data_IF_838046806569
#
_entry.id   IF_838046806569
#
_cell.length_a   1.000
_cell.length_b   1.000
_cell.length_c   1.000
_cell.angle_alpha   90.00
_cell.angle_beta   90.00
_cell.angle_gamma   90.00
#
_symmetry.space_group_name_H-M   'P 1'
#
loop_
_entity.id
_entity.type
_entity.pdbx_description
1 polymer ?
#
# COMPACT_ATOMS: atom_id res chain seq x y z
N UNK A 1 8.42 -8.94 16.14
CA UNK A 1 9.22 -8.22 14.43
C UNK A 1 8.00 -7.97 13.96
N UNK A 2 8.08 -6.88 13.33
CA UNK A 2 6.61 -6.13 12.69
C UNK A 2 6.41 -7.23 11.41
N UNK A 3 4.92 -7.19 10.59
CA UNK A 3 4.74 -7.49 9.61
C UNK A 3 5.05 -6.66 8.40
N UNK A 4 5.46 -7.13 7.62
CA UNK A 4 5.54 -5.96 6.01
C UNK A 4 4.54 -6.84 5.28
N UNK A 5 3.52 -5.91 4.78
CA UNK A 5 2.80 -6.12 3.99
C UNK A 5 2.65 -5.24 2.78
N UNK A 6 2.49 -5.95 1.29
CA UNK A 6 2.32 -5.54 -0.26
C UNK A 6 1.14 -4.85 0.12
N UNK A 7 0.60 -3.87 -0.44
CA UNK A 7 -0.42 -3.19 -0.63
C UNK A 7 -0.05 -3.21 -2.44
N UNK A 8 -1.25 -4.10 -3.29
CA UNK A 8 -0.59 -4.35 -4.72
C UNK A 8 -2.07 -4.29 -5.93
N UNK A 9 -2.03 -4.08 -6.91
CA UNK A 9 -2.71 -3.82 -7.77
C UNK A 9 -2.22 -4.43 -9.08
N UNK A 10 -2.95 -4.66 -9.72
CA UNK A 10 -2.79 -5.28 -11.41
C UNK A 10 -2.57 -4.26 -12.58
N UNK A 11 -3.58 -2.85 -11.91
CA UNK A 11 -4.07 -2.24 -12.69
C UNK A 11 -3.85 -0.52 -12.07
N UNK A 12 -3.14 0.57 -12.55
CA UNK A 12 -3.23 1.96 -12.01
C UNK A 12 -4.39 2.05 -12.08
N UNK A 13 -4.58 3.55 -10.89
CA UNK A 13 -5.60 4.58 -10.75
C UNK A 13 -6.53 3.79 -9.77
N UNK A 14 -6.45 2.22 -9.61
CA UNK A 14 -7.68 1.34 -8.48
C UNK A 14 -7.50 2.22 -6.94
N UNK A 15 -6.94 3.03 -6.63
CA UNK A 15 -6.88 3.54 -5.37
C UNK A 15 -5.62 3.05 -4.42
N UNK A 16 -4.58 2.04 -4.83
CA UNK A 16 -3.75 1.67 -3.85
C UNK A 16 -2.91 2.68 -2.94
N UNK A 17 -2.43 3.45 -3.46
CA UNK A 17 -1.77 4.62 -2.69
C UNK A 17 -2.78 5.17 -1.67
N UNK A 18 -4.50 5.56 -1.76
CA UNK A 18 -5.14 5.98 -1.07
C UNK A 18 -5.77 4.39 0.07
N UNK A 19 -5.39 3.45 -0.46
CA UNK A 19 -5.70 2.09 1.04
C UNK A 19 -4.55 2.20 1.60
N UNK A 20 -3.80 2.32 0.89
CA UNK A 20 -2.08 2.16 2.07
C UNK A 20 -2.18 3.27 2.88
N UNK A 21 -2.54 4.49 2.49
CA UNK A 21 -2.30 5.71 3.32
C UNK A 21 -3.36 5.83 4.76
N UNK A 22 -4.79 5.28 4.33
CA UNK A 22 -5.88 5.08 5.37
C UNK A 22 -5.76 4.09 6.28
N UNK A 23 -5.34 2.94 5.38
CA UNK A 23 -4.96 2.04 6.54
C UNK A 23 -3.79 1.96 7.40
N UNK A 24 -3.04 2.99 7.19
CA UNK A 24 -1.39 3.23 8.05
C UNK A 24 -2.38 3.90 9.26
N UNK A 25 -3.35 5.06 8.70
CA UNK A 25 -3.60 5.78 9.56
C UNK A 25 -4.87 5.09 10.94
N UNK A 26 -5.57 4.07 10.03
CA UNK A 26 -6.58 3.29 10.98
C UNK A 26 -5.53 2.47 11.89
N UNK A 27 -4.52 1.81 11.88
CA UNK A 27 -4.05 0.48 12.27
C UNK A 27 -2.83 2.07 13.66
N UNK A 28 -2.52 3.16 13.20
CA UNK A 28 -1.99 3.88 14.02
C UNK A 28 -2.78 4.31 15.13
N UNK A 29 -4.16 4.73 14.45
CA UNK A 29 -5.29 4.74 15.46
C UNK A 29 -5.61 3.80 16.42
N UNK A 30 -5.47 2.74 16.25
CA UNK A 30 -5.32 1.45 16.88
C UNK A 30 -4.20 1.35 17.97
N UNK A 31 -3.56 2.17 17.78
CA UNK A 31 -2.08 2.22 18.63
C UNK A 31 -0.73 1.19 18.05
N UNK A 32 -0.62 1.03 17.03
CA UNK A 32 0.31 0.79 16.56
C UNK A 32 1.52 1.28 16.01
N UNK A 33 2.79 0.93 15.88
CA UNK A 33 3.71 1.60 15.29
C UNK A 33 4.27 1.28 13.58
N UNK A 34 3.77 2.41 12.92
CA UNK A 34 2.90 1.91 11.34
C UNK A 34 4.61 2.17 10.50
N UNK A 35 4.96 2.05 9.56
CA UNK A 35 5.42 2.63 8.67
C UNK A 35 4.80 2.26 7.51
N UNK A 36 4.83 3.59 6.35
CA UNK A 36 4.56 3.53 5.28
C UNK A 36 5.32 3.50 4.09
N UNK A 37 5.77 3.20 3.42
CA UNK A 37 7.11 2.71 2.68
C UNK A 37 6.00 3.05 0.98
N UNK A 38 7.09 4.31 0.21
CA UNK A 38 6.41 4.42 -1.04
C UNK A 38 7.42 3.11 -1.85
N UNK A 39 6.63 2.68 -2.41
CA UNK A 39 7.17 1.40 -3.37
C UNK A 39 7.38 1.94 -4.82
N UNK A 40 7.27 2.94 -5.53
CA UNK A 40 7.35 3.45 -6.92
C UNK A 40 8.49 4.28 -7.32
N UNK A 41 9.65 3.68 -7.19
CA UNK A 41 10.76 4.53 -7.35
C UNK A 41 10.67 4.99 -9.17
N UNK A 42 10.62 6.26 -8.48
CA UNK A 42 10.80 7.50 -9.90
C UNK A 42 9.41 7.97 -10.32
N UNK A 43 8.32 7.53 -9.59
CA UNK A 43 6.98 8.40 -9.57
C UNK A 43 7.01 9.07 -8.49
N UNK A 44 6.85 8.43 -7.04
CA UNK A 44 6.76 8.56 -5.67
C UNK A 44 5.75 9.52 -5.56
N UNK A 45 4.39 8.91 -5.37
CA UNK A 45 3.00 9.73 -5.27
C UNK A 45 2.29 9.81 -3.89
N UNK A 46 2.99 8.89 -2.80
CA UNK A 46 2.53 8.55 -1.73
C UNK A 46 2.78 10.09 -0.90
N UNK A 47 4.17 10.30 -0.89
CA UNK A 47 4.01 11.81 -0.14
C UNK A 47 3.43 12.80 -0.43
N UNK A 48 2.45 12.73 -1.57
CA UNK A 48 1.47 13.82 -2.23
C UNK A 48 0.01 13.35 -1.61
N UNK A 49 -0.02 12.52 -1.21
CA UNK A 49 -1.38 11.91 -0.72
C UNK A 49 -1.38 12.59 0.55
N UNK A 50 0.18 11.88 1.25
CA UNK A 50 0.34 12.43 2.79
C UNK A 50 0.49 14.21 3.21
N UNK A 51 0.47 14.86 1.94
CA UNK A 51 0.89 16.07 2.36
C UNK A 51 2.64 16.56 2.55
N UNK A 52 3.39 15.61 2.78
CA UNK A 52 4.33 16.15 3.15
C UNK A 52 5.95 16.16 2.20
N UNK A 53 5.41 16.34 1.03
CA UNK A 53 6.41 16.34 -0.36
C UNK A 53 7.80 17.27 -0.29
N UNK A 54 7.42 18.36 0.24
CA UNK A 54 8.40 19.63 0.76
C UNK A 54 9.73 19.08 1.95
N UNK A 55 9.22 18.28 2.61
CA UNK A 55 9.53 17.98 3.92
C UNK A 55 10.93 16.61 3.72
N UNK A 56 10.29 16.60 2.63
CA UNK A 56 11.59 15.28 2.52
C UNK A 56 13.04 15.75 1.80
N UNK A 57 13.81 15.20 2.42
CA UNK A 57 15.37 15.84 1.96
C UNK A 57 16.03 14.31 1.70
N UNK A 58 15.94 13.08 2.54
CA UNK A 58 16.70 11.72 2.02
C UNK A 58 15.56 11.09 1.75
N UNK A 59 16.02 10.23 0.81
CA UNK A 59 15.14 9.06 0.67
C UNK A 59 15.54 7.39 0.73
N UNK A 60 14.47 6.50 0.41
CA UNK A 60 14.34 4.81 0.72
C UNK A 60 16.22 4.32 0.10
N UNK A 61 16.95 5.22 -1.01
CA UNK A 61 17.96 5.22 -1.69
C UNK A 61 19.04 5.30 -0.98
N UNK A 62 18.77 6.24 -0.29
CA UNK A 62 19.92 6.94 0.58
C UNK A 62 20.23 6.13 2.03
N UNK A 63 19.05 5.94 2.43
CA UNK A 63 18.86 4.86 3.93
C UNK A 63 19.00 3.60 3.77
N UNK A 64 18.94 3.35 2.32
CA UNK A 64 19.60 1.60 1.59
C UNK A 64 21.02 1.78 1.41
N UNK A 65 21.99 2.79 1.10
CA UNK A 65 23.15 2.82 0.73
C UNK A 65 23.92 3.21 2.01
N UNK A 66 23.41 4.12 2.75
CA UNK A 66 24.15 4.08 4.10
C UNK A 66 22.92 4.32 5.14
N UNK A 67 23.10 3.50 6.29
CA UNK A 67 22.66 3.14 7.07
C UNK A 67 22.09 4.34 8.26
N UNK A 68 23.10 5.76 8.57
CA UNK A 68 23.50 6.64 9.09
C UNK A 68 22.28 7.30 8.65
N UNK A 69 21.49 7.65 7.45
CA UNK A 69 20.61 8.41 6.77
C UNK A 69 19.27 7.75 7.13
N UNK A 70 18.97 6.84 7.51
CA UNK A 70 18.17 5.78 7.78
C UNK A 70 16.81 6.58 8.64
N UNK A 71 17.61 7.39 10.02
CA UNK A 71 16.87 8.15 10.57
C UNK A 71 16.14 9.49 10.28
N UNK A 72 16.92 9.81 9.43
CA UNK A 72 16.24 11.25 8.23
C UNK A 72 15.93 11.12 6.97
N UNK A 73 15.98 10.10 6.46
CA UNK A 73 14.90 9.61 5.65
C UNK A 73 13.57 9.19 6.12
N UNK A 74 13.66 9.18 7.27
CA UNK A 74 11.78 8.66 7.56
C UNK A 74 11.27 9.89 8.11
N UNK A 75 10.29 10.23 7.40
CA UNK A 75 9.36 11.83 7.92
C UNK A 75 8.09 11.47 9.01
N UNK A 76 8.00 11.72 9.93
CA UNK A 76 7.11 11.60 11.15
C UNK A 76 5.50 12.26 10.69
N UNK A 77 4.61 11.57 10.21
CA UNK A 77 3.16 12.19 9.58
C UNK A 77 1.98 11.96 10.49
N UNK A 78 2.02 11.83 11.70
CA UNK A 78 0.96 11.42 12.92
C UNK A 78 1.92 10.41 14.09
N UNK A 79 0.74 10.79 15.41
CA UNK A 79 1.54 10.17 16.10
C UNK A 79 1.29 8.36 15.81
N UNK A 80 2.59 7.85 15.50
CA UNK A 80 2.33 6.21 15.64
C UNK A 80 3.00 5.76 14.32
N UNK A 81 2.41 6.70 13.25
CA UNK A 81 2.86 6.85 11.88
C UNK A 81 3.91 7.30 11.11
N UNK A 82 4.93 6.78 10.64
CA UNK A 82 5.86 7.59 9.99
C UNK A 82 5.79 7.06 8.44
N UNK A 83 6.45 7.88 7.54
CA UNK A 83 7.06 7.55 6.29
C UNK A 83 8.20 7.27 5.54
N UNK A 84 8.38 6.48 5.02
CA UNK A 84 10.18 5.94 3.98
C UNK A 84 9.73 6.57 2.63
N UNK A 85 10.28 8.01 2.02
CA UNK A 85 9.73 8.19 0.49
C UNK A 85 10.54 7.03 -0.19
N UNK A 86 9.65 6.48 -1.47
CA UNK A 86 10.76 5.95 -2.54
C UNK A 86 11.61 7.72 -3.12
N UNK A 87 12.86 7.32 -4.00
CA UNK A 87 13.31 8.17 -4.52
C UNK A 87 12.71 8.78 -6.04
N UNK A 88 12.72 9.75 -6.14
CA UNK A 88 12.00 10.22 -7.40
C UNK A 88 13.19 10.15 -8.78
N UNK A 89 14.59 9.81 -8.47
CA UNK A 89 15.45 10.19 -9.17
C UNK A 89 16.16 9.15 -9.55
N UNK A 90 16.03 7.25 -8.72
CA UNK A 90 16.26 5.91 -8.90
C UNK A 90 15.14 5.49 -9.68
N UNK A 91 15.10 4.01 -10.31
CA UNK A 91 14.28 3.06 -11.00
C UNK A 91 15.09 2.13 -9.84
N UNK A 92 14.02 0.71 -9.79
CA UNK A 92 14.12 -0.35 -8.84
C UNK A 92 15.26 -1.20 -10.04
N UNK A 93 15.70 -0.90 -11.39
CA UNK A 93 16.99 -1.42 -11.62
C UNK A 93 18.09 -0.84 -10.88
N UNK A 94 18.34 0.32 -10.06
CA UNK A 94 19.34 1.09 -9.96
C UNK A 94 19.19 0.69 -8.11
N UNK A 95 18.10 0.60 -7.90
CA UNK A 95 18.33 0.02 -6.12
C UNK A 95 18.88 -1.45 -5.85
N UNK A 96 19.85 -2.11 -5.15
CA UNK A 96 20.26 -2.44 -4.12
C UNK A 96 19.66 -3.69 -3.95
N UNK A 97 18.27 -4.70 -4.56
CA UNK A 97 17.99 -5.29 -3.41
C UNK A 97 18.14 -5.74 -2.44
N UNK A 98 19.38 -6.55 -2.30
CA UNK A 98 19.59 -6.76 -1.03
C UNK A 98 19.85 -5.74 0.05
N UNK A 99 19.96 -4.51 -0.20
CA UNK A 99 20.28 -3.62 0.49
C UNK A 99 19.11 -2.87 0.86
N UNK A 100 18.28 -2.91 0.02
CA UNK A 100 16.90 -2.40 0.36
C UNK A 100 16.02 -3.33 1.27
N UNK A 101 15.95 -4.85 0.85
CA UNK A 101 15.35 -5.33 1.92
C UNK A 101 16.63 -6.25 2.91
N UNK A 102 17.46 -5.06 3.45
CA UNK A 102 17.90 -5.52 4.82
C UNK A 102 17.79 -3.92 5.55
N UNK A 103 17.12 -2.85 4.56
CA UNK A 103 16.52 -1.33 5.46
C UNK A 103 15.20 -2.10 5.84
N UNK A 104 14.36 -2.34 5.11
CA UNK A 104 13.36 -2.46 5.43
C UNK A 104 13.00 -4.15 6.81
N UNK A 105 13.85 -4.84 6.70
CA UNK A 105 14.28 -5.53 7.31
C UNK A 105 14.37 -5.19 9.25
N UNK A 106 15.24 -4.87 9.04
CA UNK A 106 15.99 -3.68 10.26
C UNK A 106 14.64 -3.30 10.60
N UNK A 107 14.45 -1.95 9.94
CA UNK A 107 12.81 -1.61 10.47
C UNK A 107 11.84 -2.32 10.88
N UNK A 108 11.29 -3.47 10.85
CA UNK A 108 10.31 -4.67 11.63
C UNK A 108 10.88 -4.61 12.69
N UNK A 109 11.77 -4.09 13.32
CA UNK A 109 11.93 -4.32 14.61
C UNK A 109 11.67 -3.05 15.04
N UNK A 110 11.41 -2.18 14.61
CA UNK A 110 10.74 -0.75 15.04
C UNK A 110 9.18 -0.54 14.98
N UNK A 111 8.74 -1.04 14.28
CA UNK A 111 7.41 -0.94 13.76
C UNK A 111 6.69 -2.28 13.67
N UNK A 112 5.31 -2.18 14.40
CA UNK A 112 4.19 -3.16 14.45
C UNK A 112 4.20 -3.93 12.91
N UNK A 113 3.59 -2.74 12.19
CA UNK A 113 3.54 -3.03 10.67
C UNK A 113 4.61 -2.18 9.92
N UNK A 114 4.74 -2.18 8.30
CA UNK A 114 5.30 -2.00 7.54
C UNK A 114 4.27 -2.00 6.21
N UNK A 115 3.58 -1.44 5.60
CA UNK A 115 3.11 -1.08 4.70
C UNK A 115 3.71 -0.28 3.23
N UNK A 116 3.96 -1.82 2.04
CA UNK A 116 4.48 -1.18 1.34
C UNK A 116 3.63 -0.58 0.46
N UNK A 117 3.72 0.46 -0.37
CA UNK A 117 2.83 0.88 -1.64
C UNK A 117 3.43 0.39 -2.54
N UNK A 118 3.14 -0.74 -3.33
CA UNK A 118 3.61 -1.07 -4.58
C UNK A 118 3.60 -0.34 -5.67
N UNK A 119 4.65 -0.39 -6.64
CA UNK A 119 4.45 0.09 -8.25
C UNK A 119 3.06 -1.03 -8.80
N UNK A 120 2.07 -0.06 -9.69
CA UNK A 120 1.14 -0.32 -10.73
C UNK A 120 1.80 -1.02 -11.32
N UNK A 121 0.83 -2.87 -11.74
CA UNK A 121 1.02 -3.49 -12.77
C UNK A 121 2.51 -4.74 -12.31
N UNK A 122 2.43 -5.57 -13.03
CA UNK A 122 3.22 -6.87 -12.90
C UNK A 122 4.80 -6.81 -12.75
N UNK A 123 5.63 -5.51 -13.11
CA UNK A 123 6.41 -5.49 -13.49
C UNK A 123 7.47 -5.90 -12.80
N UNK A 124 9.27 -5.75 -13.06
CA UNK A 124 10.26 -5.87 -11.72
C UNK A 124 9.87 -5.20 -10.41
N UNK A 125 9.43 -4.19 -10.53
CA UNK A 125 9.06 -3.21 -9.20
C UNK A 125 8.72 -4.24 -8.22
N UNK A 126 7.25 -4.95 -8.83
CA UNK A 126 6.10 -5.69 -7.76
C UNK A 126 7.07 -6.79 -7.22
N UNK A 127 8.20 -7.80 -8.47
CA UNK A 127 8.50 -8.93 -8.04
C UNK A 127 9.73 -8.42 -6.82
N UNK A 128 10.37 -7.31 -7.10
CA UNK A 128 11.41 -6.87 -6.03
C UNK A 128 10.37 -6.77 -4.39
N UNK A 129 9.32 -6.22 -4.32
CA UNK A 129 8.36 -6.48 -3.23
C UNK A 129 7.64 -7.45 -2.78
N UNK A 130 7.64 -8.21 -3.60
CA UNK A 130 6.79 -9.74 -3.20
C UNK A 130 8.49 -10.44 -2.63
N UNK A 131 9.00 -10.17 -3.02
CA UNK A 131 10.03 -10.66 -2.60
C UNK A 131 10.86 -10.15 -1.25
N UNK A 132 10.13 -9.29 -0.32
CA UNK A 132 10.04 -9.09 0.91
C UNK A 132 9.20 -9.44 1.90
N UNK A 133 7.60 -8.70 1.40
CA UNK A 133 6.55 -9.31 2.34
C UNK A 133 6.18 -10.32 2.22
N UNK A 134 5.62 -10.76 3.16
CA UNK A 134 5.03 -12.35 3.81
C UNK A 134 3.00 -12.25 3.63
N UNK A 135 2.62 -10.92 3.38
CA UNK A 135 1.26 -11.06 3.15
C UNK A 135 0.63 -9.44 1.86
N UNK A 136 -0.31 -9.69 1.40
CA UNK A 136 -0.48 -8.81 0.50
C UNK A 136 -1.84 -8.38 -0.16
N UNK A 137 -1.98 -6.89 -0.12
CA UNK A 137 -3.09 -6.70 0.08
C UNK A 137 -3.65 -6.24 -1.07
N UNK A 138 -4.60 -6.91 -2.04
CA UNK A 138 -4.86 -6.73 -3.62
C UNK A 138 -5.98 -5.71 -3.73
N UNK A 139 -5.94 -4.53 -3.86
CA UNK A 139 -6.95 -3.50 -4.25
C UNK A 139 -7.12 -3.55 -5.60
N UNK A 140 -8.37 -3.58 -5.80
CA UNK A 140 -9.05 -3.29 -7.25
C UNK A 140 -10.68 -2.47 -6.83
N UNK A 141 -11.37 -2.33 -8.41
CA UNK A 141 -12.44 -1.85 -8.66
C UNK A 141 -13.27 -3.60 -8.82
N UNK A 142 -14.99 -3.45 -8.21
CA UNK A 142 -15.62 -3.76 -8.80
C UNK A 142 -16.10 -3.84 -9.80
N UNK A 143 -15.18 -4.31 -10.94
CA UNK A 143 -15.36 -3.81 -12.36
C UNK A 143 -14.59 -4.85 -13.36
N UNK A 144 -15.05 -5.48 -14.19
CA UNK A 144 -14.99 -7.10 -14.64
C UNK A 144 -13.11 -6.95 -15.37
N UNK A 145 -12.99 -5.45 -15.63
CA UNK A 145 -11.58 -5.36 -16.45
C UNK A 145 -10.59 -4.90 -15.22
N UNK A 146 -10.65 -4.84 -13.95
CA UNK A 146 -10.20 -4.61 -12.90
C UNK A 146 -10.15 -5.59 -12.21
N UNK A 147 -11.15 -6.35 -12.05
CA UNK A 147 -11.11 -7.80 -11.64
C UNK A 147 -9.96 -8.61 -11.98
N UNK A 148 -10.63 -8.97 -14.04
CA UNK A 148 -9.31 -9.99 -14.57
C UNK A 148 -7.85 -9.43 -13.96
N UNK A 149 -7.60 -8.43 -13.98
CA UNK A 149 -6.63 -7.79 -13.25
C UNK A 149 -5.95 -7.68 -12.05
N UNK A 150 -6.66 -8.15 -11.27
CA UNK A 150 -6.75 -7.92 -9.90
C UNK A 150 -5.99 -9.87 -10.20
N UNK A 151 -7.11 -10.83 -10.25
CA UNK A 151 -7.05 -12.09 -10.62
C UNK A 151 -5.30 -12.46 -10.85
N UNK A 152 -4.81 -11.90 -11.90
CA UNK A 152 -3.28 -11.68 -12.79
C UNK A 152 -2.38 -11.39 -11.70
N UNK A 153 -2.68 -10.44 -10.85
CA UNK A 153 -1.46 -10.19 -9.70
C UNK A 153 -1.86 -11.13 -8.45
N UNK A 154 -3.19 -11.73 -8.33
CA UNK A 154 -3.17 -12.97 -7.38
C UNK A 154 -2.08 -13.97 -7.48
N UNK A 155 -1.88 -14.48 -9.40
CA UNK A 155 -1.58 -15.49 -9.58
C UNK A 155 0.05 -14.71 -9.59
N UNK A 156 0.68 -13.95 -9.47
CA UNK A 156 1.85 -13.51 -9.58
C UNK A 156 2.15 -13.25 -8.13
N UNK A 157 1.12 -13.13 -7.09
CA UNK A 157 1.61 -13.19 -5.59
C UNK A 157 1.73 -14.54 -5.81
N UNK A 158 1.21 -15.99 -5.89
CA UNK A 158 0.97 -17.34 -5.61
C UNK A 158 2.80 -17.77 -6.47
N UNK A 159 2.71 -17.03 -7.32
CA UNK A 159 3.94 -17.54 -8.16
C UNK A 159 5.23 -17.35 -7.20
N UNK A 160 5.12 -16.04 -6.76
CA UNK A 160 5.96 -15.59 -5.30
C UNK A 160 6.13 -16.29 -4.04
N UNK A 161 5.19 -17.44 -3.60
CA UNK A 161 4.73 -17.93 -2.71
C UNK A 161 4.02 -17.29 -1.42
N UNK A 162 3.51 -16.28 -2.24
CA UNK A 162 2.84 -15.30 -1.03
C UNK A 162 1.41 -16.22 -1.25
N UNK A 163 1.08 -16.87 -0.19
CA UNK A 163 -0.27 -17.13 0.06
C UNK A 163 -1.40 -16.70 0.79
N UNK A 164 -0.96 -15.64 1.37
CA UNK A 164 -1.51 -14.78 2.87
C UNK A 164 -2.44 -13.91 1.95
N UNK A 165 -3.18 -12.89 1.18
CA UNK A 165 -3.53 -12.18 0.85
C UNK A 165 -5.26 -11.87 1.09
N UNK A 166 -5.44 -10.63 1.34
CA UNK A 166 -6.92 -10.09 1.41
C UNK A 166 -6.95 -9.24 0.13
N UNK A 167 -8.11 -9.27 0.28
CA UNK A 167 -8.94 -8.24 -1.45
C UNK A 167 -9.59 -6.86 -0.58
N UNK A 168 -9.31 -5.74 -1.02
CA UNK A 168 -9.82 -4.82 -0.73
C UNK A 168 -10.29 -4.50 -2.12
N UNK A 169 -12.13 -4.37 -2.12
CA UNK A 169 -12.90 -3.52 -3.05
C UNK A 169 -12.70 -2.21 -3.04
N UNK A 170 -12.28 -1.15 -3.83
CA UNK A 170 -11.90 0.42 -3.35
C UNK A 170 -13.29 0.89 -4.79
N UNK A 171 -13.79 1.58 -4.38
CA UNK A 171 -14.67 2.29 -5.12
C UNK A 171 -16.14 1.76 -5.08
N UNK A 172 -16.24 1.19 -4.54
CA UNK A 172 -17.65 0.55 -4.59
C UNK A 172 -18.86 1.35 -4.71
N UNK A 173 -19.54 1.36 -5.74
CA UNK A 173 -20.96 2.10 -6.06
C UNK A 173 -21.60 2.22 -4.65
N UNK A 174 -22.16 2.94 -3.77
CA UNK A 174 -23.47 3.00 -3.31
C UNK A 174 -24.88 2.94 -3.60
N UNK A 175 -24.92 3.04 -4.35
CA UNK A 175 -26.56 3.14 -5.59
C UNK A 175 -26.20 2.78 -7.14
N UNK A 176 -26.58 1.50 -6.91
CA UNK A 176 -26.31 0.92 -8.69
C UNK A 176 -26.69 -0.42 -8.81
N UNK A 177 -26.88 -1.27 -9.45
CA UNK A 177 -26.44 -2.77 -9.83
C UNK A 177 -25.18 -2.88 -10.11
N UNK A 178 -24.49 -3.62 -8.73
CA UNK A 178 -23.45 -3.97 -8.86
C UNK A 178 -23.41 -5.19 -9.21
N UNK A 179 -21.95 -5.83 -9.80
CA UNK A 179 -21.32 -7.25 -10.08
C UNK A 179 -21.56 -8.31 -8.72
N UNK A 180 -22.85 -9.06 -9.00
CA UNK A 180 -22.94 -9.96 -7.68
C UNK A 180 -21.56 -10.61 -7.52
N UNK A 181 -20.91 -10.23 -5.37
CA UNK A 181 -19.91 -10.67 -4.87
C UNK A 181 -19.53 -12.31 -5.17
N UNK A 182 -20.45 -12.72 -5.30
CA UNK A 182 -20.18 -14.20 -5.53
C UNK A 182 -19.50 -14.45 -7.26
N UNK A 183 -19.67 -13.67 -8.26
CA UNK A 183 -19.14 -13.40 -9.25
C UNK A 183 -17.87 -12.95 -9.06
N UNK A 184 -17.51 -11.55 -8.76
CA UNK A 184 -16.49 -11.03 -8.22
C UNK A 184 -15.35 -12.29 -7.69
N UNK A 185 -15.46 -12.96 -6.85
CA UNK A 185 -14.89 -14.07 -6.19
C UNK A 185 -14.85 -14.89 -6.85
N UNK A 186 -15.29 -15.67 -7.72
CA UNK A 186 -14.84 -16.80 -8.44
C UNK A 186 -13.88 -15.80 -9.47
N UNK A 187 -14.16 -14.83 -10.30
CA UNK A 187 -13.24 -14.08 -11.15
C UNK A 187 -11.72 -13.96 -10.72
N UNK A 188 -11.90 -13.42 -9.47
CA UNK A 188 -10.44 -13.71 -8.49
C UNK A 188 -9.78 -15.03 -7.96
N UNK A 189 -10.56 -15.75 -7.66
CA UNK A 189 -10.41 -17.01 -7.50
C UNK A 189 -10.06 -16.98 -5.89
N UNK A 190 -10.57 -16.34 -5.37
CA UNK A 190 -10.97 -16.04 -3.72
C UNK A 190 -11.82 -16.56 -2.70
N UNK A 191 -11.71 -16.61 -1.66
CA UNK A 191 -12.87 -17.31 -0.99
C UNK A 191 -13.81 -16.25 0.47
N UNK A 192 -12.87 -15.11 -0.29
CA UNK A 192 -13.65 -14.05 1.15
C UNK A 192 -12.81 -12.64 0.38
N UNK A 193 -13.72 -11.60 0.90
CA UNK A 193 -13.04 -10.13 0.80
C UNK A 193 -12.73 -9.93 2.28
N UNK A 194 -11.83 -9.03 2.11
CA UNK A 194 -11.24 -8.02 3.23
C UNK A 194 -11.87 -6.79 3.67
N UNK A 195 -12.06 -6.45 2.51
CA UNK A 195 -12.78 -4.73 2.79
C UNK A 195 -13.24 -4.27 1.28
N UNK A 196 -14.59 -3.40 1.71
CA UNK A 196 -15.30 -3.55 0.65
C UNK A 196 -15.58 -1.99 1.03
N UNK A 197 -14.75 -0.71 0.47
CA UNK A 197 -14.44 0.74 0.56
C UNK A 197 -15.51 1.43 -0.80
N UNK A 198 -16.46 2.06 0.12
CA UNK A 198 -17.45 2.77 -0.83
C UNK A 198 -16.40 3.79 -1.70
N UNK A 199 -17.43 4.05 -2.76
CA UNK A 199 -16.59 5.55 -3.19
C UNK A 199 -17.53 6.43 -2.59
N UNK A 200 -16.62 7.92 -2.42
CA UNK A 200 -16.43 8.74 -1.77
C UNK A 200 -16.14 9.92 -2.48
N UNK A 201 -16.76 10.83 -2.94
CA UNK A 201 -16.10 12.16 -3.76
C UNK A 201 -14.99 13.20 -2.67
N UNK A 202 -15.20 12.84 -1.35
CA UNK A 202 -14.54 13.49 -0.31
C UNK A 202 -12.44 12.98 -0.89
N UNK A 203 -12.91 11.73 -0.65
CA UNK A 203 -11.89 11.36 -0.24
C UNK A 203 -10.69 11.47 -2.04
N UNK A 204 -11.45 11.95 -2.68
CA UNK A 204 -10.42 12.14 -4.65
C UNK A 204 -10.26 13.55 -3.65
N UNK A 205 -11.07 14.56 -3.39
CA UNK A 205 -11.00 16.01 -3.08
C UNK A 205 -9.04 15.74 -1.91
N UNK A 206 -9.51 15.16 -0.80
CA UNK A 206 -8.71 15.31 0.12
C UNK A 206 -7.55 14.33 -0.16
N UNK A 207 -7.23 13.65 -1.18
CA UNK A 207 -6.02 12.72 -1.91
C UNK A 207 -5.45 14.03 -2.92
N UNK A 208 -6.22 15.24 -3.73
CA UNK A 208 -5.52 15.88 -4.54
C UNK A 208 -4.50 17.14 -3.37
N UNK A 209 -5.45 17.54 -2.37
CA UNK A 209 -5.11 18.52 -1.28
C UNK A 209 -3.96 17.94 -0.58
N UNK A 210 -3.68 16.81 -0.20
CA UNK A 210 -3.07 15.89 0.20
C UNK A 210 -2.65 16.18 1.79
N UNK A 211 -4.13 16.37 2.23
CA UNK A 211 -4.75 15.81 3.51
C UNK A 211 -6.12 14.93 3.52
N UNK A 212 -5.55 13.38 2.82
CA UNK A 212 -6.33 12.41 2.96
C UNK A 212 -6.85 12.20 4.16
N UNK A 213 -5.76 11.64 5.03
CA UNK A 213 -6.01 11.72 6.70
C UNK A 213 -6.65 12.18 7.69
N UNK A 214 -6.89 13.13 7.27
CA UNK A 214 -8.02 14.31 7.95
C UNK A 214 -9.68 13.46 7.84
N UNK A 215 -9.88 12.92 7.08
CA UNK A 215 -10.70 11.75 6.36
C UNK A 215 -11.35 10.46 6.69
N UNK A 216 -9.73 10.08 7.84
CA UNK A 216 -10.24 8.99 8.44
C UNK A 216 -10.53 8.90 9.76
N UNK A 217 -11.95 8.78 9.51
CA UNK A 217 -12.77 8.39 10.75
C UNK A 217 -13.10 6.95 11.20
N UNK A 218 -13.53 6.91 12.69
CA UNK A 218 -13.79 5.44 12.59
C UNK A 218 -14.46 4.49 12.07
N UNK A 219 -15.06 4.84 11.65
CA UNK A 219 -16.15 4.14 10.60
C UNK A 219 -15.65 3.78 9.14
N UNK A 220 -14.34 4.71 8.33
CA UNK A 220 -13.37 4.00 7.60
C UNK A 220 -12.66 3.30 8.30
N UNK A 221 -11.75 3.67 9.44
CA UNK A 221 -11.20 2.84 9.98
C UNK A 221 -11.67 0.95 10.13
N UNK A 222 -13.21 1.10 10.51
CA UNK A 222 -13.50 -0.31 10.86
C UNK A 222 -13.96 -1.01 9.44
N UNK A 223 -13.87 0.03 8.20
CA UNK A 223 -13.98 -1.09 6.98
C UNK A 223 -12.72 -1.63 6.97
N UNK A 224 -11.75 -0.93 7.11
CA UNK A 224 -10.29 -1.47 6.52
C UNK A 224 -9.84 -2.02 7.52
N UNK A 225 -10.06 -1.95 8.87
CA UNK A 225 -9.30 -3.25 9.72
C UNK A 225 -9.27 -4.78 9.51
N UNK A 226 -10.55 -5.52 9.14
CA UNK A 226 -10.02 -6.91 8.18
C UNK A 226 -9.01 -7.11 7.29
N UNK A 227 -8.28 -5.92 6.32
CA UNK A 227 -7.37 -6.70 5.94
C UNK A 227 -6.10 -7.03 6.57
N UNK A 228 -5.83 -6.53 7.76
CA UNK A 228 -5.09 -7.23 8.36
C UNK A 228 -5.44 -8.36 9.71
N UNK A 229 -6.37 -8.76 9.82
CA UNK A 229 -6.78 -9.80 10.59
C UNK A 229 -6.85 -11.12 9.84
#
# INVERSE_FOLDING_TARGET
>A
MGEIIGVVSGKGGVGKTTVTACLGAALSHAGHRVLLCDGDFGLRDLDLVLGVADEIIYDALDASEDKEYTDDAIVSIAENLDFLPASQSARWEDIGRKKYKKLVRRLCDVYDYILIDAPAGIGKGIESILDLVNRCIVVTHPLWVSLRNGARMIQVCVEHNIRDFAIAFNAVPTDGEDIDLYDMLEVLRAEYVGAMIPYDEDVLTYTQDGHLLDLVSHEFCNVLAPLVD
#
